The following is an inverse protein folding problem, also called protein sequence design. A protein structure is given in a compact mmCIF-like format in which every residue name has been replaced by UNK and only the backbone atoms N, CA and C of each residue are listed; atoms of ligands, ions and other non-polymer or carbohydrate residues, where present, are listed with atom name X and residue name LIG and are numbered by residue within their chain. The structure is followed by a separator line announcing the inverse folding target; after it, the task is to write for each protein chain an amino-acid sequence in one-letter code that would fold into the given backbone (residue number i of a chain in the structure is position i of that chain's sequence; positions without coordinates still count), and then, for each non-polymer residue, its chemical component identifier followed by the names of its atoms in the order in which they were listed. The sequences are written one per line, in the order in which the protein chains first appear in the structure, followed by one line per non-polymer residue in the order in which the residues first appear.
data_IF_457840974231
#
_entry.id   IF_457840974231
#
_cell.length_a   1.000
_cell.length_b   1.000
_cell.length_c   1.000
_cell.angle_alpha   90.00
_cell.angle_beta   90.00
_cell.angle_gamma   90.00
#
_symmetry.space_group_name_H-M   'P 1'
#
loop_
_entity.id
_entity.type
_entity.pdbx_description
1 polymer ?
#
# COMPACT_ATOMS: atom_id res chain seq x y z
N UNK A 1 2.40 -7.95 13.93
CA UNK A 1 2.38 -7.68 13.14
C UNK A 1 0.50 -7.67 12.38
N UNK A 2 -0.29 -9.06 13.32
CA UNK A 2 -1.40 -9.50 12.89
C UNK A 2 -2.05 -8.52 13.79
N UNK A 3 -1.63 -7.81 15.32
CA UNK A 3 -2.21 -6.98 16.29
C UNK A 3 -2.80 -5.52 15.29
N UNK A 4 -1.62 -5.49 14.11
CA UNK A 4 -1.57 -4.29 14.07
C UNK A 4 -2.56 -4.07 12.06
N UNK A 5 -2.14 -5.20 11.59
CA UNK A 5 -2.44 -5.57 10.34
C UNK A 5 -3.42 -6.84 10.26
N UNK A 6 -4.60 -6.25 10.35
CA UNK A 6 -5.46 -7.82 10.48
C UNK A 6 -5.67 -8.38 9.04
N UNK A 7 -5.56 -7.60 7.89
CA UNK A 7 -5.70 -8.21 6.28
C UNK A 7 -5.33 -7.66 5.77
N UNK A 8 -5.48 -8.55 4.71
CA UNK A 8 -4.56 -7.91 3.67
C UNK A 8 -5.47 -8.31 2.34
N UNK A 9 -5.64 -7.35 1.45
CA UNK A 9 -6.10 -7.11 -0.10
C UNK A 9 -5.05 -7.27 -1.48
N UNK A 10 -5.53 -7.78 -2.38
CA UNK A 10 -4.08 -7.95 -3.49
C UNK A 10 -5.11 -8.20 -4.67
N UNK A 11 -4.68 -8.10 -5.58
CA UNK A 11 -5.29 -8.56 -7.26
C UNK A 11 -4.68 -9.73 -7.43
N UNK A 12 -4.91 -10.51 -8.81
CA UNK A 12 -4.69 -12.01 -8.52
C UNK A 12 -3.76 -11.97 -9.58
N UNK A 13 -2.90 -10.76 -9.34
CA UNK A 13 -1.40 -10.67 -9.95
C UNK A 13 -0.80 -12.37 -9.69
N UNK A 14 0.04 -12.65 -10.57
CA UNK A 14 0.60 -13.92 -10.61
C UNK A 14 1.66 -13.88 -9.30
N UNK A 15 2.50 -12.46 -9.23
CA UNK A 15 2.99 -12.57 -8.22
C UNK A 15 2.85 -12.39 -6.74
N UNK A 16 1.51 -12.76 -6.47
CA UNK A 16 0.70 -12.72 -5.45
C UNK A 16 0.06 -14.18 -5.19
N UNK A 17 0.19 -15.19 -6.20
CA UNK A 17 -0.53 -16.28 -5.93
C UNK A 17 0.06 -17.15 -4.79
N UNK A 18 0.87 -17.17 -3.90
CA UNK A 18 1.48 -17.36 -2.92
C UNK A 18 1.27 -16.84 -1.49
N UNK A 19 0.41 -16.07 -1.44
CA UNK A 19 0.18 -14.59 -0.64
C UNK A 19 -0.81 -15.51 0.48
N UNK A 20 -1.28 -16.09 0.18
CA UNK A 20 -2.13 -17.04 0.90
C UNK A 20 -1.39 -18.29 2.10
N UNK A 21 -0.06 -18.35 1.49
CA UNK A 21 0.70 -19.29 1.98
C UNK A 21 2.20 -18.75 2.88
N UNK A 22 1.99 -17.65 2.23
CA UNK A 22 3.11 -16.35 3.00
C UNK A 22 2.78 -16.44 4.48
N UNK A 23 1.75 -15.83 4.75
CA UNK A 23 1.13 -14.98 5.56
C UNK A 23 0.61 -16.15 6.60
N UNK A 24 0.28 -16.55 8.04
CA UNK A 24 -0.14 -17.12 8.71
C UNK A 24 -1.43 -16.48 8.80
N UNK A 25 -2.34 -17.40 8.19
CA UNK A 25 -3.59 -17.24 7.72
C UNK A 25 -4.75 -16.94 8.79
N UNK A 26 -4.33 -18.13 10.20
CA UNK A 26 -4.86 -17.68 11.30
C UNK A 26 -4.59 -16.58 12.11
N UNK A 27 -4.27 -15.91 11.91
CA UNK A 27 -3.68 -14.64 12.45
C UNK A 27 -3.93 -12.92 11.51
N UNK A 28 -4.23 -13.47 10.40
CA UNK A 28 -3.90 -12.11 9.11
C UNK A 28 -5.27 -12.96 7.99
N UNK A 29 -6.03 -12.30 8.01
CA UNK A 29 -6.89 -12.46 6.73
C UNK A 29 -6.69 -12.21 5.45
N UNK A 30 -6.51 -13.05 3.95
CA UNK A 30 -5.88 -12.61 2.78
C UNK A 30 -7.18 -12.54 1.84
N UNK A 31 -7.69 -11.42 1.31
CA UNK A 31 -8.25 -11.50 0.55
C UNK A 31 -7.85 -10.85 -0.98
N UNK A 32 -8.89 -11.09 -2.05
CA UNK A 32 -8.52 -11.37 -3.54
C UNK A 32 -9.73 -10.37 -4.20
N UNK A 33 -9.28 -9.44 -5.27
CA UNK A 33 -10.25 -8.68 -5.82
C UNK A 33 -11.13 -9.45 -6.56
N UNK A 34 -12.62 -9.19 -6.74
CA UNK A 34 -12.86 -10.20 -8.40
C UNK A 34 -12.17 -9.99 -9.49
N UNK A 35 -12.34 -10.91 -10.74
CA UNK A 35 -11.84 -10.56 -11.87
C UNK A 35 -12.76 -9.45 -12.71
N UNK A 36 -11.87 -8.65 -13.29
CA UNK A 36 -11.91 -6.91 -13.99
C UNK A 36 -12.69 -6.15 -13.39
N UNK A 37 -12.28 -6.25 -11.89
CA UNK A 37 -12.98 -5.25 -11.19
C UNK A 37 -12.16 -4.21 -10.58
N UNK A 38 -11.27 -3.45 -11.46
CA UNK A 38 -10.67 -2.20 -11.01
C UNK A 38 -11.23 -1.71 -9.88
N UNK A 39 -12.21 -1.62 -9.94
CA UNK A 39 -12.25 -0.50 -9.01
C UNK A 39 -12.92 -0.38 -7.46
N UNK A 40 -12.11 -1.73 -7.21
CA UNK A 40 -11.84 -2.74 -5.55
C UNK A 40 -10.51 -2.11 -5.25
N UNK A 41 -9.74 -1.37 -6.02
CA UNK A 41 -8.52 -0.98 -6.35
C UNK A 41 -8.13 0.28 -6.11
N UNK A 42 -9.63 1.13 -5.98
CA UNK A 42 -9.18 2.70 -6.56
C UNK A 42 -7.76 3.14 -5.44
N UNK A 43 -8.02 2.76 -4.37
CA UNK A 43 -6.90 3.51 -3.57
C UNK A 43 -5.86 3.29 -4.38
N UNK A 44 -4.99 1.56 -4.47
CA UNK A 44 -3.91 1.68 -5.08
C UNK A 44 -3.47 2.63 -6.30
N UNK A 45 -4.42 2.23 -7.09
CA UNK A 45 -4.50 2.91 -8.60
C UNK A 45 -4.40 4.47 -7.98
N UNK A 46 -4.44 4.97 -7.31
CA UNK A 46 -4.44 6.18 -7.10
C UNK A 46 -3.06 6.80 -6.26
N UNK A 47 -2.36 5.17 -5.29
CA UNK A 47 -0.91 5.31 -4.64
C UNK A 47 -0.51 5.44 -5.71
N UNK A 48 0.05 4.44 -7.16
CA UNK A 48 0.49 4.05 -7.72
C UNK A 48 0.72 5.39 -9.11
N UNK A 49 0.08 5.95 -9.08
CA UNK A 49 -0.13 7.30 -9.84
C UNK A 49 0.63 8.64 -9.14
N UNK A 50 0.42 8.47 -7.54
CA UNK A 50 1.67 9.11 -6.97
C UNK A 50 2.92 8.99 -7.17
N UNK A 51 3.55 7.44 -7.20
CA UNK A 51 4.94 7.29 -7.09
C UNK A 51 5.37 7.20 -8.78
N UNK A 52 4.17 7.58 -9.38
CA UNK A 52 4.63 7.51 -10.93
C UNK A 52 5.07 9.49 -11.44
N UNK A 53 4.55 9.82 -10.27
CA UNK A 53 5.20 11.58 -10.35
C UNK A 53 6.92 11.28 -10.47
N UNK A 54 7.45 10.52 -10.00
CA UNK A 54 8.89 10.59 -9.14
C UNK A 54 9.60 9.70 -10.11
N UNK A 55 9.03 7.99 -10.23
CA UNK A 55 9.34 7.28 -11.60
C UNK A 55 8.42 6.82 -12.76
N UNK A 56 8.55 7.49 -13.29
CA UNK A 56 8.32 7.76 -14.57
C UNK A 56 7.80 6.35 -15.24
N UNK A 57 7.13 6.07 -16.04
CA UNK A 57 6.66 4.88 -16.80
C UNK A 57 7.93 4.35 -17.62
N UNK A 58 8.19 3.13 -17.65
CA UNK A 58 9.47 2.38 -18.54
C UNK A 58 10.61 3.00 -17.59
N UNK A 59 10.75 3.45 -16.77
CA UNK A 59 11.98 3.24 -15.69
C UNK A 59 11.68 2.48 -15.25
N UNK A 60 13.07 0.86 -15.36
CA UNK A 60 13.44 0.07 -13.68
C UNK A 60 13.46 0.61 -12.61
N UNK A 61 13.26 0.43 -11.53
CA UNK A 61 12.47 0.72 -10.24
C UNK A 61 14.34 -0.14 -9.46
N UNK A 62 14.69 -1.04 -10.14
CA UNK A 62 16.04 -1.70 -9.95
C UNK A 62 17.31 -0.59 -10.43
N UNK A 63 17.11 0.36 -11.34
CA UNK A 63 18.22 1.23 -11.62
C UNK A 63 17.83 2.59 -10.24
N UNK A 64 17.34 2.89 -9.53
CA UNK A 64 17.30 3.76 -8.65
C UNK A 64 17.66 3.35 -7.11
N UNK A 65 18.43 4.16 -6.77
CA UNK A 65 18.97 4.26 -5.53
C UNK A 65 17.90 4.17 -4.16
N UNK A 66 18.67 3.17 -3.21
CA UNK A 66 17.43 2.90 -2.50
C UNK A 66 16.96 4.94 -1.40
N UNK A 67 17.75 5.55 -1.51
CA UNK A 67 17.65 7.22 -1.11
C UNK A 67 16.39 7.69 -2.37
N UNK A 68 16.31 7.27 -2.73
CA UNK A 68 15.33 8.06 -3.74
C UNK A 68 13.80 7.39 -3.70
N UNK A 69 13.95 6.04 -3.33
CA UNK A 69 12.75 4.94 -2.80
C UNK A 69 12.28 5.56 -1.27
N UNK A 70 13.15 5.58 -1.07
CA UNK A 70 12.86 6.39 0.37
C UNK A 70 12.64 8.16 0.87
N UNK A 71 13.07 8.84 -0.41
CA UNK A 71 12.27 9.88 -0.46
C UNK A 71 11.26 9.75 -0.78
N UNK A 72 10.52 8.90 -1.92
CA UNK A 72 9.34 8.86 -2.52
C UNK A 72 8.21 8.47 -1.39
N UNK A 73 8.70 7.09 -1.14
CA UNK A 73 7.98 6.69 0.14
C UNK A 73 7.76 7.98 1.47
N UNK A 74 8.82 8.70 2.10
CA UNK A 74 8.46 9.60 2.76
C UNK A 74 7.62 10.53 2.49
N UNK A 75 7.66 10.94 1.11
CA UNK A 75 6.48 12.01 0.35
C UNK A 75 5.14 11.65 0.18
N UNK A 76 5.21 10.40 -0.17
CA UNK A 76 3.60 9.80 0.07
C UNK A 76 3.00 9.71 1.18
N UNK A 77 4.08 9.33 2.57
CA UNK A 77 3.69 9.29 3.72
C UNK A 77 3.45 10.19 4.43
N UNK A 78 3.84 11.66 4.15
CA UNK A 78 3.56 12.46 4.69
C UNK A 78 2.59 13.85 3.70
N UNK A 79 2.45 13.57 2.68
CA UNK A 79 1.54 13.96 1.58
C UNK A 79 0.33 14.39 2.30
N UNK A 80 -0.44 15.51 2.96
CA UNK A 80 -1.53 15.38 3.11
C UNK A 80 -3.03 15.22 2.16
N UNK A 81 -4.03 14.08 2.54
CA UNK A 81 -4.78 13.54 1.71
C UNK A 81 -6.40 14.34 2.28
N UNK A 82 -6.88 15.03 1.33
CA UNK A 82 -8.54 15.30 1.44
C UNK A 82 -9.33 14.36 1.97
N UNK A 83 -9.12 12.89 1.43
CA UNK A 83 -10.05 12.06 2.21
C UNK A 83 -10.31 12.10 3.93
N UNK A 84 -8.24 12.24 4.12
CA UNK A 84 -8.20 12.19 5.43
C UNK A 84 -8.80 13.57 5.78
N UNK A 85 -9.35 13.96 5.67
CA UNK A 85 -9.39 15.78 6.33
C UNK A 85 -8.18 16.28 6.26
N UNK A 86 -7.30 15.79 5.19
CA UNK A 86 -6.11 17.14 5.15
C UNK A 86 -4.98 16.72 6.31
N UNK A 87 -5.10 15.33 6.63
CA UNK A 87 -4.28 14.81 7.55
C UNK A 87 -3.26 13.89 6.62
N UNK A 88 -2.19 13.67 6.99
CA UNK A 88 -1.51 12.52 6.20
C UNK A 88 -1.29 11.20 6.40
N UNK A 89 -0.93 10.19 5.28
CA UNK A 89 -1.38 9.04 5.93
C UNK A 89 -0.54 8.65 7.22
N UNK A 90 0.40 8.90 7.59
CA UNK A 90 1.45 8.90 8.76
C UNK A 90 0.51 9.74 9.65
N UNK A 91 -0.03 10.11 9.97
CA UNK A 91 -0.22 11.20 11.38
C UNK A 91 -1.85 10.22 11.52
N UNK A 92 -2.30 9.73 10.59
CA UNK A 92 -3.38 8.55 10.40
C UNK A 92 -2.91 7.38 10.90
N UNK A 93 -1.99 6.71 10.32
CA UNK A 93 -1.60 5.39 10.66
C UNK A 93 -0.76 5.73 12.57
N UNK A 94 -0.69 6.58 12.86
CA UNK A 94 -0.22 6.91 13.91
C UNK A 94 -0.78 6.70 15.15
N UNK A 95 -2.56 7.71 14.53
CA UNK A 95 -3.35 7.90 15.50
C UNK A 95 -3.98 6.24 15.37
N UNK A 96 -4.07 5.63 14.49
CA UNK A 96 -4.51 3.88 14.38
C UNK A 96 -3.58 3.28 15.30
N UNK A 97 -2.53 3.54 15.35
CA UNK A 97 -1.94 2.62 16.24
C UNK A 97 -1.71 2.96 17.77
N UNK A 98 -2.23 4.01 18.12
CA UNK A 98 -2.35 4.35 19.62
C UNK A 98 -3.56 4.12 20.48
N UNK A 99 -4.76 3.58 19.24
CA UNK A 99 -5.89 3.01 19.64
C UNK A 99 -5.79 1.62 19.49
N UNK A 100 -4.76 0.74 19.13
CA UNK A 100 -4.83 -0.34 19.47
C UNK A 100 -3.80 -1.09 20.10
N UNK A 101 -2.85 -0.09 20.32
CA UNK A 101 -1.73 -0.38 21.33
C UNK A 101 -2.53 0.61 23.20
#
# INVERSE_FOLDING_TARGET
FSSIFQSITSDNGSEFSELTEAVDCDQVSVYYTHPYTSSERGTNERHNGLIRRFIPKGQSIDDLDDTVIAYVENWCNTLPRKILGYQSPNDRFEQGLASVL
#
